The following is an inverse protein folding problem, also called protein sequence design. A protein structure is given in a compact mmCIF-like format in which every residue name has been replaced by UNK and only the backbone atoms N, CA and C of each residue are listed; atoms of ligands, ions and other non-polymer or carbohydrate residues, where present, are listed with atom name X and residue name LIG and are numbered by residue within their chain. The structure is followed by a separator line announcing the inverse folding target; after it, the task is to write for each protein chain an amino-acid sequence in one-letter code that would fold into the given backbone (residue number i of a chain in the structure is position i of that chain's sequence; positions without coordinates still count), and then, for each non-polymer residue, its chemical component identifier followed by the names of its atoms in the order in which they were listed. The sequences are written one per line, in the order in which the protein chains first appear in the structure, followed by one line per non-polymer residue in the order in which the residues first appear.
data_IF_659508246605
#
_entry.id   IF_659508246605
#
_cell.length_a   1.000
_cell.length_b   1.000
_cell.length_c   1.000
_cell.angle_alpha   90.00
_cell.angle_beta   90.00
_cell.angle_gamma   90.00
#
_symmetry.space_group_name_H-M   'P 1'
#
loop_
_entity.id
_entity.type
_entity.pdbx_description
1 polymer ?
#
# COMPACT_ATOMS: atom_id res chain seq x y z
N UNK A 1 -8.73 -8.18 15.35
CA UNK A 1 -7.61 -7.50 15.01
C UNK A 1 -8.75 -6.41 13.53
N UNK A 2 -8.31 -5.54 13.03
CA UNK A 2 -9.05 -4.18 12.29
C UNK A 2 -10.53 -5.07 11.70
N UNK A 3 -10.41 -6.01 11.15
CA UNK A 3 -11.43 -6.90 11.03
C UNK A 3 -12.58 -6.93 11.33
N UNK A 4 -12.01 -7.48 12.88
CA UNK A 4 -13.48 -7.97 13.78
C UNK A 4 -13.93 -6.58 14.64
N UNK A 5 -12.70 -5.44 14.79
CA UNK A 5 -13.14 -4.05 15.43
C UNK A 5 -14.25 -3.33 14.62
N UNK A 6 -13.60 -3.30 13.17
CA UNK A 6 -14.75 -2.72 12.25
C UNK A 6 -15.72 -3.15 11.89
N UNK A 7 -16.23 -4.82 11.52
CA UNK A 7 -17.36 -4.78 11.72
C UNK A 7 -18.38 -4.76 12.82
N UNK A 8 -17.77 -4.86 14.33
CA UNK A 8 -18.04 -4.22 15.29
C UNK A 8 -18.57 -3.32 15.26
N UNK A 9 -18.07 -2.52 15.00
CA UNK A 9 -18.46 -0.81 14.25
C UNK A 9 -19.59 -0.78 13.87
N UNK A 10 -19.35 -1.35 12.26
CA UNK A 10 -20.78 -1.07 11.34
C UNK A 10 -22.24 -2.15 11.97
N UNK A 11 -21.42 -3.02 13.07
CA UNK A 11 -23.20 -4.14 13.49
C UNK A 11 -23.32 -3.09 14.18
N UNK A 12 -23.09 -2.01 15.60
CA UNK A 12 -23.51 -1.35 16.49
C UNK A 12 -24.33 -0.08 15.93
N UNK A 13 -23.67 0.35 14.64
CA UNK A 13 -23.98 1.27 13.76
C UNK A 13 -25.37 0.77 13.85
N UNK A 14 -25.67 -0.03 13.11
CA UNK A 14 -27.16 -0.62 12.90
C UNK A 14 -27.50 -1.14 14.24
N UNK A 15 -27.96 -0.76 15.27
CA UNK A 15 -28.58 -0.75 16.27
C UNK A 15 -28.47 -2.86 16.78
N UNK A 16 -27.10 -3.58 16.12
CA UNK A 16 -27.05 -5.00 16.90
C UNK A 16 -26.54 -5.46 18.47
N UNK A 17 -26.54 -5.74 18.92
CA UNK A 17 -25.99 -5.88 20.07
C UNK A 17 -24.33 -6.95 19.93
N UNK A 18 -23.16 -6.15 20.24
CA UNK A 18 -22.17 -6.41 19.56
C UNK A 18 -21.29 -7.56 20.82
N UNK A 19 -20.69 -8.81 21.00
CA UNK A 19 -19.80 -8.74 21.96
C UNK A 19 -18.64 -9.30 20.63
N UNK A 20 -17.49 -8.94 21.37
CA UNK A 20 -16.02 -9.27 20.67
C UNK A 20 -15.27 -10.07 21.94
N UNK A 21 -14.78 -11.17 21.34
CA UNK A 21 -13.95 -12.10 22.19
C UNK A 21 -12.39 -12.04 21.95
N UNK A 22 -11.60 -11.57 22.60
CA UNK A 22 -9.93 -11.75 22.22
C UNK A 22 -9.35 -12.58 23.18
N UNK A 23 -8.70 -13.37 22.70
CA UNK A 23 -7.56 -14.67 23.23
C UNK A 23 -6.13 -13.65 23.73
N UNK A 24 -6.04 -12.50 23.34
CA UNK A 24 -4.49 -12.32 23.87
C UNK A 24 -5.14 -11.00 24.38
N UNK A 25 -4.16 -10.62 25.45
CA UNK A 25 -4.60 -9.19 26.63
C UNK A 25 -4.82 -8.04 25.95
N UNK A 26 -4.42 -7.97 24.87
CA UNK A 26 -4.98 -7.01 24.19
C UNK A 26 -4.95 -7.11 22.70
N UNK A 27 -6.11 -6.08 22.79
CA UNK A 27 -6.96 -5.68 21.18
C UNK A 27 -5.61 -5.24 20.06
N UNK A 28 -6.06 -5.36 18.36
CA UNK A 28 -5.27 -5.00 17.53
C UNK A 28 -5.31 -6.26 16.86
N UNK A 29 -4.93 -7.69 17.48
CA UNK A 29 -4.09 -8.68 16.49
C UNK A 29 -3.37 -8.30 15.96
N UNK A 30 -2.49 -8.09 14.68
CA UNK A 30 -1.27 -8.23 13.96
C UNK A 30 -1.28 -6.78 14.20
N UNK A 31 -1.84 -5.62 14.15
CA UNK A 31 -1.43 -4.57 14.74
C UNK A 31 -1.43 -3.96 16.43
N UNK A 32 -1.13 -5.27 16.81
CA UNK A 32 -1.11 -4.79 18.34
C UNK A 32 0.26 -4.21 19.04
N UNK A 33 0.40 -3.44 20.10
CA UNK A 33 1.81 -3.49 20.41
C UNK A 33 1.84 -4.12 22.29
N UNK A 34 3.23 -4.06 22.40
CA UNK A 34 3.78 -4.90 23.12
C UNK A 34 5.19 -3.50 24.17
N UNK A 35 5.27 -3.73 24.97
CA UNK A 35 6.23 -3.38 26.01
C UNK A 35 6.80 -3.76 26.86
N UNK A 36 8.12 -3.30 26.69
CA UNK A 36 9.24 -4.05 27.43
C UNK A 36 10.62 -3.05 27.84
N UNK A 37 10.88 -3.17 28.81
CA UNK A 37 12.15 -2.50 29.84
C UNK A 37 12.19 -0.84 29.16
N UNK A 38 10.67 -0.32 28.84
CA UNK A 38 10.32 1.25 28.82
C UNK A 38 10.15 1.07 27.23
N UNK A 39 10.70 0.37 26.64
CA UNK A 39 10.55 0.52 25.20
C UNK A 39 8.81 -0.31 24.52
N UNK A 40 8.26 0.23 23.43
CA UNK A 40 7.20 0.22 22.87
C UNK A 40 7.50 -0.14 21.42
N UNK A 41 6.90 -1.11 21.20
CA UNK A 41 7.20 -1.92 19.93
C UNK A 41 5.57 -2.11 19.20
N UNK A 42 5.93 -1.83 18.00
CA UNK A 42 4.82 -2.80 17.24
C UNK A 42 4.69 -3.91 16.66
N UNK A 43 3.87 -4.75 16.78
CA UNK A 43 3.85 -5.91 16.66
C UNK A 43 3.92 -6.54 14.93
N UNK A 44 3.41 -5.61 14.05
CA UNK A 44 3.10 -5.54 12.80
C UNK A 44 3.40 -4.47 11.71
N UNK A 45 3.15 -3.91 11.25
CA UNK A 45 2.86 -2.93 10.18
C UNK A 45 3.27 -1.93 10.77
N UNK A 46 4.24 -0.93 10.49
CA UNK A 46 4.69 0.03 10.79
C UNK A 46 4.29 0.95 9.97
N UNK A 47 4.34 0.85 8.96
CA UNK A 47 3.39 1.88 7.70
C UNK A 47 1.64 2.01 7.85
N UNK A 48 1.86 3.73 7.75
CA UNK A 48 0.59 3.82 7.82
C UNK A 48 -0.09 4.05 6.45
N UNK A 49 -0.65 3.09 5.68
CA UNK A 49 -1.05 2.63 4.68
C UNK A 49 -2.34 2.83 4.13
N UNK A 50 -2.71 3.44 3.04
CA UNK A 50 -3.55 3.83 2.35
C UNK A 50 -5.03 4.48 3.64
N UNK A 51 -4.63 5.87 3.95
CA UNK A 51 -4.99 6.42 4.69
C UNK A 51 -6.36 7.15 4.47
N UNK A 52 -6.93 7.07 2.96
CA UNK A 52 -8.04 7.05 2.93
C UNK A 52 -9.03 5.91 2.92
N UNK A 53 -8.69 5.12 3.30
CA UNK A 53 -9.74 4.01 3.17
C UNK A 53 -10.00 4.44 4.97
N UNK A 54 -8.65 4.36 5.69
CA UNK A 54 -9.16 4.65 7.42
C UNK A 54 -10.07 5.96 7.37
N UNK A 55 -10.14 6.68 6.74
CA UNK A 55 -10.59 8.28 6.77
C UNK A 55 -12.21 8.12 6.54
N UNK A 56 -11.87 7.03 5.72
CA UNK A 56 -13.81 6.75 5.04
C UNK A 56 -14.50 5.92 5.86
N UNK A 57 -13.45 4.91 6.71
CA UNK A 57 -14.35 4.24 8.20
C UNK A 57 -14.35 5.00 8.92
N UNK A 58 -14.19 6.38 8.97
CA UNK A 58 -14.22 6.97 10.82
C UNK A 58 -15.62 7.92 10.00
N UNK A 59 -15.16 8.50 8.30
CA UNK A 59 -16.26 9.20 7.81
C UNK A 59 -17.71 8.89 7.86
N UNK A 60 -18.07 6.94 7.99
CA UNK A 60 -19.09 6.44 7.98
C UNK A 60 -19.42 6.84 9.26
N UNK A 61 -18.81 7.02 10.24
CA UNK A 61 -19.00 7.25 11.58
C UNK A 61 -19.81 8.77 11.89
N UNK A 62 -19.21 9.59 11.53
CA UNK A 62 -19.43 11.28 11.37
C UNK A 62 -18.20 11.45 12.15
N UNK A 63 -17.10 10.48 11.88
CA UNK A 63 -15.68 10.93 12.43
C UNK A 63 -15.14 11.30 11.41
N UNK A 64 -13.89 12.05 11.94
CA UNK A 64 -12.53 11.77 10.83
C UNK A 64 -11.38 11.07 12.31
N UNK A 65 -9.82 10.37 11.17
CA UNK A 65 -9.37 10.10 11.75
C UNK A 65 -8.17 11.23 12.75
N UNK A 66 -8.03 12.75 12.75
CA UNK A 66 -7.97 13.65 13.19
C UNK A 66 -8.40 13.95 14.82
N UNK A 67 -9.61 13.43 14.79
CA UNK A 67 -10.55 13.08 15.97
C UNK A 67 -10.05 12.53 16.86
N UNK A 68 -9.17 11.73 16.85
CA UNK A 68 -8.50 10.28 17.78
C UNK A 68 -6.79 10.41 17.22
N UNK A 69 -6.31 10.35 16.38
CA UNK A 69 -4.84 10.81 16.66
C UNK A 69 -3.97 11.57 15.32
N UNK A 70 -3.02 12.08 15.53
CA UNK A 70 -2.67 13.56 14.29
C UNK A 70 -1.23 12.20 13.47
N UNK A 71 -1.49 12.54 12.33
CA UNK A 71 -0.79 12.13 11.24
C UNK A 71 0.28 13.08 10.92
N UNK A 72 1.63 12.23 10.94
CA UNK A 72 2.41 13.68 10.22
C UNK A 72 3.04 12.76 9.25
N UNK A 73 2.78 13.51 8.25
CA UNK A 73 4.33 12.54 6.98
C UNK A 73 5.38 13.06 6.85
N UNK A 74 6.17 11.65 7.01
CA UNK A 74 7.30 11.65 7.00
C UNK A 74 8.16 12.31 5.72
N UNK A 75 9.37 12.95 5.91
CA UNK A 75 9.92 13.62 4.69
C UNK A 75 11.75 13.35 4.82
N UNK A 76 12.52 12.67 4.61
CA UNK A 76 12.14 11.54 3.62
C UNK A 76 11.18 10.39 3.89
N UNK A 77 10.35 9.73 3.60
CA UNK A 77 9.25 8.91 3.66
C UNK A 77 10.27 7.64 4.37
N UNK A 78 11.40 7.18 3.51
CA UNK A 78 12.39 6.00 4.03
C UNK A 78 13.66 6.09 3.49
N UNK A 79 14.19 5.38 3.78
CA UNK A 79 15.61 5.70 3.26
C UNK A 79 15.87 4.07 3.22
N UNK A 80 16.65 3.52 2.16
CA UNK A 80 17.07 2.00 1.21
C UNK A 80 18.52 2.25 1.76
N UNK A 81 18.88 1.11 2.02
CA UNK A 81 20.35 0.72 2.54
C UNK A 81 20.85 -0.08 1.87
N UNK A 82 21.66 -0.03 0.83
CA UNK A 82 22.30 -0.77 -0.54
C UNK A 82 23.39 -1.68 0.15
N UNK A 83 24.26 -0.73 0.57
CA UNK A 83 25.82 -1.61 1.70
C UNK A 83 25.45 -0.73 2.94
N UNK A 84 26.61 -1.16 3.93
CA UNK A 84 26.75 0.36 4.84
C UNK A 84 27.56 1.46 4.68
N UNK A 85 27.79 1.67 3.03
CA UNK A 85 28.20 3.28 2.57
C UNK A 85 27.12 3.82 1.57
N UNK A 86 26.49 3.11 0.79
CA UNK A 86 25.65 3.03 -0.35
C UNK A 86 23.72 3.45 0.12
N UNK A 87 23.48 4.47 0.29
CA UNK A 87 21.81 5.03 0.79
C UNK A 87 21.10 5.68 -0.37
N UNK A 88 19.73 5.33 -0.19
CA UNK A 88 19.12 6.31 -1.46
C UNK A 88 18.15 6.55 -0.51
N UNK A 89 17.54 7.85 -0.23
CA UNK A 89 16.61 8.66 0.38
C UNK A 89 15.63 8.88 -0.27
N UNK A 90 14.20 8.37 -0.04
CA UNK A 90 13.30 8.67 -0.80
C UNK A 90 12.04 9.72 -0.31
N UNK A 91 12.22 10.67 -1.04
CA UNK A 91 11.52 11.91 -0.40
C UNK A 91 9.92 11.94 -0.63
N UNK A 92 9.08 12.82 0.27
CA UNK A 92 7.86 12.75 0.45
C UNK A 92 7.36 13.66 -1.58
N UNK A 93 8.16 14.24 -1.82
CA UNK A 93 7.81 14.99 -3.04
C UNK A 93 7.97 14.32 -4.17
N UNK A 94 7.08 14.00 -5.34
CA UNK A 94 7.25 13.36 -6.09
C UNK A 94 8.32 14.56 -7.44
N UNK A 95 8.44 15.25 -7.27
CA UNK A 95 9.60 15.81 -8.04
C UNK A 95 10.80 15.82 -7.98
N UNK A 96 11.09 16.10 -6.50
CA UNK A 96 12.13 15.40 -6.11
C UNK A 96 12.46 13.75 -6.54
N UNK A 97 11.76 13.00 -6.32
CA UNK A 97 11.42 11.87 -6.69
C UNK A 97 12.14 11.67 -8.30
N UNK A 98 11.24 12.57 -9.30
CA UNK A 98 11.20 12.44 -10.30
C UNK A 98 13.16 12.88 -10.84
N UNK A 99 13.30 14.04 -10.09
CA UNK A 99 14.86 14.49 -10.45
C UNK A 99 15.63 13.56 -10.07
N UNK A 100 15.66 12.45 -8.45
CA UNK A 100 16.43 11.56 -8.35
C UNK A 100 16.80 10.50 -9.42
N UNK A 101 15.54 9.80 -10.04
CA UNK A 101 15.72 8.78 -11.14
C UNK A 101 16.15 9.13 -12.14
N UNK A 102 16.02 10.58 -12.22
CA UNK A 102 17.10 11.26 -13.71
C UNK A 102 18.52 11.37 -12.88
N UNK A 103 18.92 11.83 -12.20
CA UNK A 103 19.94 11.73 -11.86
C UNK A 103 21.04 10.47 -11.70
N UNK A 104 20.16 9.27 -11.46
CA UNK A 104 20.81 8.25 -11.61
C UNK A 104 20.81 7.21 -12.77
N UNK A 105 19.75 7.70 -13.61
CA UNK A 105 19.96 7.04 -15.14
C UNK A 105 18.41 8.27 -15.53
N UNK A 106 19.27 8.97 -16.75
CA UNK A 106 18.71 10.18 -17.45
C UNK A 106 17.43 9.25 -18.20
N UNK A 107 16.40 10.44 -18.33
CA UNK A 107 15.39 10.12 -18.49
C UNK A 107 14.41 8.57 -17.89
N UNK A 108 14.47 8.14 -17.12
CA UNK A 108 13.99 7.22 -16.04
C UNK A 108 12.49 7.82 -15.79
N UNK A 109 13.18 9.26 -14.99
CA UNK A 109 11.52 9.79 -14.55
C UNK A 109 10.04 9.65 -15.58
N UNK A 110 10.43 9.77 -16.77
CA UNK A 110 9.46 9.74 -18.20
C UNK A 110 8.81 8.08 -17.77
N UNK A 111 9.36 7.13 -17.27
CA UNK A 111 9.01 5.49 -17.03
C UNK A 111 8.37 5.63 -15.97
N UNK A 112 8.72 6.07 -14.84
CA UNK A 112 8.02 6.40 -13.39
C UNK A 112 7.25 7.12 -13.91
N UNK A 113 6.33 8.44 -14.28
CA UNK A 113 5.39 9.43 -14.43
C UNK A 113 4.27 7.90 -15.28
N UNK A 114 4.53 6.99 -16.20
CA UNK A 114 3.30 6.56 -16.74
C UNK A 114 3.53 5.16 -15.99
N UNK A 115 4.63 4.80 -15.35
CA UNK A 115 4.03 2.93 -14.14
C UNK A 115 3.25 4.26 -13.02
N UNK A 116 3.63 5.09 -12.44
CA UNK A 116 2.59 5.76 -11.30
C UNK A 116 1.04 6.00 -12.02
N UNK A 117 0.93 6.54 -13.26
CA UNK A 117 -0.40 6.73 -13.59
C UNK A 117 -1.28 5.49 -14.13
N UNK A 118 -0.21 4.10 -14.85
CA UNK A 118 -0.84 3.04 -14.50
C UNK A 118 -1.07 2.27 -12.93
N UNK A 119 -0.68 2.83 -11.89
CA UNK A 119 0.27 2.41 -10.46
C UNK A 119 -1.91 2.94 -10.13
N UNK A 120 -2.15 4.21 -10.12
CA UNK A 120 -2.82 5.09 -9.64
C UNK A 120 -4.41 4.77 -10.37
N UNK A 121 -4.66 4.52 -11.49
CA UNK A 121 -5.59 3.69 -12.12
C UNK A 121 -5.70 2.63 -11.58
N UNK A 122 -5.41 1.39 -11.42
CA UNK A 122 -5.20 0.19 -10.70
C UNK A 122 -5.59 0.06 -9.54
N UNK A 123 -5.06 1.25 -8.69
CA UNK A 123 -5.60 1.63 -7.17
C UNK A 123 -6.83 1.96 -7.44
N UNK A 124 -7.67 2.86 -8.17
CA UNK A 124 -8.54 3.15 -8.30
C UNK A 124 -9.71 2.19 -8.39
N UNK A 125 -9.72 1.26 -9.49
CA UNK A 125 -9.62 0.44 -9.66
C UNK A 125 -10.43 -0.68 -8.75
N UNK A 126 -9.43 -0.89 -7.77
CA UNK A 126 -9.26 -2.44 -6.90
C UNK A 126 -10.02 -1.52 -5.56
N UNK A 127 -9.95 -0.25 -5.50
CA UNK A 127 -11.05 0.23 -4.34
C UNK A 127 -12.09 0.68 -4.57
N UNK A 128 -12.44 0.93 -5.15
CA UNK A 128 -13.12 2.00 -6.05
C UNK A 128 -14.70 0.42 -6.63
N UNK A 129 -14.10 -0.61 -7.35
CA UNK A 129 -15.24 -1.40 -7.93
C UNK A 129 -14.62 -2.89 -7.28
N UNK A 130 -13.53 -3.22 -6.82
CA UNK A 130 -13.76 -4.55 -6.25
C UNK A 130 -13.47 -4.65 -4.54
N UNK A 131 -12.73 -3.69 -3.70
CA UNK A 131 -12.25 -4.21 -2.30
C UNK A 131 -13.80 -4.13 -1.71
N UNK A 132 -14.93 -3.04 -1.56
CA UNK A 132 -16.29 -3.63 -0.66
C UNK A 132 -17.67 -4.41 -1.83
N UNK A 133 -16.86 -5.41 -2.46
CA UNK A 133 -18.12 -6.56 -3.36
C UNK A 133 -16.99 -7.35 -2.02
N UNK A 134 -18.26 -8.75 -2.05
CA UNK A 134 -17.93 -9.92 -2.25
C UNK A 134 -17.55 -10.54 -3.27
N UNK A 135 -16.47 -11.08 -2.87
CA UNK A 135 -15.56 -12.01 -4.08
C UNK A 135 -16.10 -13.44 -4.02
N UNK A 136 -17.58 -13.73 -5.04
CA UNK A 136 -18.52 -14.71 -5.11
C UNK A 136 -18.13 -15.45 -6.37
N UNK A 137 -17.56 -14.48 -7.42
CA UNK A 137 -16.72 -15.48 -8.00
C UNK A 137 -15.54 -13.92 -9.15
N UNK A 138 -14.40 -15.23 -9.56
CA UNK A 138 -13.92 -14.76 -10.91
C UNK A 138 -14.52 -13.74 -12.15
N UNK A 139 -15.89 -14.08 -12.60
CA UNK A 139 -16.52 -13.01 -13.45
C UNK A 139 -16.37 -11.91 -13.00
N UNK A 140 -16.56 -11.31 -11.39
CA UNK A 140 -16.36 -10.31 -10.95
C UNK A 140 -15.41 -9.16 -11.53
N UNK A 141 -14.50 -10.10 -11.37
CA UNK A 141 -13.18 -9.25 -12.11
C UNK A 141 -13.11 -8.91 -12.97
N UNK A 142 -14.16 -9.06 -14.46
CA UNK A 142 -14.07 -9.07 -15.54
C UNK A 142 -15.09 -8.07 -15.70
N UNK A 143 -14.35 -7.02 -15.76
CA UNK A 143 -14.94 -5.40 -15.95
C UNK A 143 -14.25 -4.64 -16.94
N UNK A 144 -15.12 -3.96 -17.79
CA UNK A 144 -14.48 -3.13 -19.13
C UNK A 144 -12.84 -2.54 -18.37
N UNK A 145 -12.64 -2.21 -17.64
CA UNK A 145 -11.57 -1.32 -16.97
C UNK A 145 -10.08 -2.60 -17.01
N UNK A 146 -11.00 -3.52 -16.42
CA UNK A 146 -9.89 -4.45 -15.83
C UNK A 146 -9.56 -5.35 -17.27
N UNK A 147 -10.73 -5.81 -18.02
CA UNK A 147 -10.02 -6.11 -19.50
C UNK A 147 -9.63 -5.18 -20.48
N UNK A 148 -9.93 -3.59 -20.58
CA UNK A 148 -8.44 -2.61 -21.61
C UNK A 148 -7.41 -3.33 -20.81
N UNK A 149 -6.94 -3.23 -19.54
CA UNK A 149 -5.40 -4.02 -18.95
C UNK A 149 -5.26 -5.50 -18.55
N UNK A 150 -5.75 -6.00 -19.38
CA UNK A 150 -5.85 -7.67 -19.20
C UNK A 150 -4.39 -8.25 -19.45
N UNK A 151 -3.52 -7.27 -20.24
CA UNK A 151 -1.62 -7.67 -20.10
C UNK A 151 -1.00 -7.28 -19.09
N UNK A 152 -1.61 -6.75 -18.31
CA UNK A 152 -1.15 -6.54 -16.52
C UNK A 152 -1.32 -7.28 -16.22
N UNK A 153 -1.65 -8.23 -15.76
CA UNK A 153 -2.10 -9.97 -15.30
C UNK A 153 -1.39 -11.12 -16.40
N UNK A 154 -0.53 -10.81 -17.11
CA UNK A 154 0.19 -11.55 -17.48
C UNK A 154 1.63 -11.17 -17.94
N UNK A 155 1.74 -10.09 -17.78
CA UNK A 155 3.03 -9.36 -17.21
C UNK A 155 3.60 -9.35 -16.22
N UNK A 156 4.73 -9.45 -15.10
CA UNK A 156 5.31 -9.32 -14.16
C UNK A 156 5.57 -7.62 -14.11
N UNK A 157 5.82 -7.23 -12.90
CA UNK A 157 6.09 -5.94 -12.11
C UNK A 157 7.67 -5.96 -12.38
N UNK A 158 8.70 -7.14 -12.39
CA UNK A 158 10.13 -7.70 -12.71
C UNK A 158 10.26 -7.24 -14.01
N UNK A 159 9.41 -8.12 -14.94
CA UNK A 159 9.40 -7.65 -16.35
C UNK A 159 9.70 -6.34 -16.71
N UNK A 160 8.08 -5.79 -16.58
CA UNK A 160 7.99 -4.62 -16.87
C UNK A 160 9.15 -3.28 -16.27
N UNK A 161 10.03 -3.31 -14.86
CA UNK A 161 10.48 -2.50 -14.74
C UNK A 161 11.95 -2.69 -15.07
N UNK A 162 12.36 -4.03 -15.44
CA UNK A 162 13.83 -4.26 -16.08
C UNK A 162 13.63 -3.98 -17.75
N UNK A 163 12.39 -3.74 -18.14
CA UNK A 163 12.73 -3.28 -19.85
C UNK A 163 12.64 -2.23 -20.15
N UNK A 164 12.58 -1.25 -19.11
CA UNK A 164 12.70 0.22 -19.08
C UNK A 164 13.67 0.96 -18.08
N UNK A 165 14.42 0.17 -16.76
CA UNK A 165 15.30 1.19 -15.80
C UNK A 165 16.20 -0.08 -16.07
N UNK A 166 17.79 0.84 -16.06
CA UNK A 166 19.22 -0.08 -16.41
C UNK A 166 19.45 -0.18 -14.53
N UNK A 167 19.15 0.62 -14.29
CA UNK A 167 20.01 1.45 -12.52
C UNK A 167 19.11 0.14 -11.52
N UNK A 168 19.97 -0.83 -10.87
CA UNK A 168 19.82 -1.57 -10.26
C UNK A 168 19.06 -1.45 -9.33
N UNK A 169 19.81 -0.20 -8.44
CA UNK A 169 18.92 0.47 -6.91
C UNK A 169 17.31 1.06 -7.86
N UNK A 170 17.05 1.64 -8.59
CA UNK A 170 15.88 2.30 -9.04
C UNK A 170 15.08 1.09 -9.33
N UNK A 171 15.40 -0.10 -9.85
CA UNK A 171 14.58 -1.34 -9.97
C UNK A 171 14.22 -1.37 -8.65
N UNK A 172 15.19 -1.62 -7.73
CA UNK A 172 14.81 -2.46 -6.59
C UNK A 172 13.35 -1.54 -5.80
N UNK A 173 13.95 0.10 -6.14
CA UNK A 173 12.45 0.43 -5.32
C UNK A 173 11.46 0.69 -6.11
N UNK A 174 11.15 0.58 -7.44
CA UNK A 174 10.21 0.71 -7.95
C UNK A 174 9.39 -1.07 -7.77
N UNK A 175 10.13 -2.43 -7.48
CA UNK A 175 9.89 -3.44 -6.80
C UNK A 175 9.19 -3.99 -5.40
N UNK A 176 10.55 -3.15 -4.44
CA UNK A 176 10.32 -3.06 -3.19
C UNK A 176 8.46 -2.99 -2.74
N UNK A 177 7.74 -2.09 -3.08
CA UNK A 177 6.27 -2.40 -2.11
C UNK A 177 5.95 -3.79 -2.63
N UNK A 178 6.15 -4.70 -3.42
CA UNK A 178 5.84 -6.63 -3.36
C UNK A 178 6.01 -6.89 -2.12
N UNK A 179 7.07 -6.02 -1.34
CA UNK A 179 7.10 -7.58 -0.41
C UNK A 179 5.90 -7.24 0.65
N UNK A 180 5.58 -6.34 0.60
CA UNK A 180 4.22 -6.29 1.72
C UNK A 180 2.81 -7.30 1.13
N UNK A 181 3.33 -7.80 0.05
CA UNK A 181 2.02 -8.94 -0.42
C UNK A 181 2.76 -10.20 -0.23
N UNK A 182 3.84 -10.65 0.45
CA UNK A 182 4.69 -11.91 0.85
C UNK A 182 5.44 -12.15 -0.77
N UNK A 183 5.54 -11.88 -1.75
CA UNK A 183 5.41 -12.06 -2.77
C UNK A 183 6.73 -11.50 -3.35
N UNK A 184 7.47 -12.65 -4.66
CA UNK A 184 8.23 -11.86 -5.50
C UNK A 184 7.84 -11.15 -6.64
N UNK A 185 8.82 -9.59 -6.99
CA UNK A 185 8.33 -9.40 -8.21
C UNK A 185 8.31 -9.31 -9.71
N UNK A 186 9.21 -11.24 -9.57
CA UNK A 186 9.13 -11.58 -10.33
C UNK A 186 7.81 -12.71 -10.97
N UNK A 187 7.27 -12.80 -9.78
CA UNK A 187 5.68 -13.89 -9.90
C UNK A 187 4.89 -13.41 -9.84
N UNK A 188 4.90 -11.38 -9.38
CA UNK A 188 3.65 -10.82 -9.46
C UNK A 188 3.10 -10.43 -10.64
N UNK A 189 1.83 -10.39 -10.59
CA UNK A 189 1.22 -9.27 -11.94
C UNK A 189 1.96 -7.98 -12.01
N UNK A 190 1.69 -7.37 -13.35
CA UNK A 190 2.15 -6.06 -13.16
C UNK A 190 1.07 -5.12 -12.36
N UNK A 191 -0.37 -5.69 -12.49
CA UNK A 191 -1.86 -5.36 -12.01
C UNK A 191 -1.53 -4.54 -10.63
N UNK A 192 -0.50 -5.55 -9.69
CA UNK A 192 -0.22 -4.86 -8.22
C UNK A 192 0.97 -4.32 -8.45
N UNK A 193 1.20 -3.32 -9.26
CA UNK A 193 1.95 -2.31 -9.16
C UNK A 193 1.28 -0.68 -8.50
N UNK A 194 -0.20 -1.42 -8.37
CA UNK A 194 -1.02 -0.39 -7.36
C UNK A 194 -0.26 0.10 -6.07
N UNK A 195 0.37 -0.63 -5.99
CA UNK A 195 0.89 -0.95 -4.34
C UNK A 195 1.71 0.38 -4.17
N UNK A 196 2.95 0.25 -5.18
CA UNK A 196 3.36 2.20 -5.43
C UNK A 196 2.61 3.62 -5.79
N UNK A 197 1.65 3.38 -5.64
CA UNK A 197 0.41 4.04 -5.61
C UNK A 197 -0.01 4.65 -3.87
N UNK A 198 -0.05 3.32 -3.27
CA UNK A 198 -0.63 3.15 -1.89
C UNK A 198 0.43 3.87 -1.04
N UNK A 199 1.50 3.95 -1.45
CA UNK A 199 2.85 3.79 -0.89
C UNK A 199 3.17 5.39 -0.75
#
# INVERSE_FOLDING_TARGET
GFSSLSAACYMAKNGYKVTLFEKNDTIGGRARQFTEEGFTFDMGPTFYWMPDLIERFFNDFGKTSADYYDLIRLDPGYKIYFSEKEALSVSADLTEIYAMFDSLEPGSSRFLRSFLQDAEFNYRVAVDKVLYKPANSFSELIMPDTVKRLSQFFTTISARVKQHIKHPYLRQLLEFPVIFLGAKPSNTPLFYCLMNYAD
#
